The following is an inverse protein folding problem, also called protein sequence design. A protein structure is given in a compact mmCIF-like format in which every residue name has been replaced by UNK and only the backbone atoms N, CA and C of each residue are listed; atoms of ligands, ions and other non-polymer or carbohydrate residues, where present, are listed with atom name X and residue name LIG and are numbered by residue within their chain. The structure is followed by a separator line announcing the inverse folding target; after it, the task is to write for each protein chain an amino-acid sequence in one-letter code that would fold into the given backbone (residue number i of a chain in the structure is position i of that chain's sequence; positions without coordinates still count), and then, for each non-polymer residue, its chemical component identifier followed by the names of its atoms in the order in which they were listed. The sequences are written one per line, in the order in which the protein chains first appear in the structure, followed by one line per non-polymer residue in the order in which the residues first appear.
data_IF_928682952522
#
_entry.id   IF_928682952522
#
_cell.length_a   1.000
_cell.length_b   1.000
_cell.length_c   1.000
_cell.angle_alpha   90.00
_cell.angle_beta   90.00
_cell.angle_gamma   90.00
#
_symmetry.space_group_name_H-M   'P 1'
#
loop_
_entity.id
_entity.type
_entity.pdbx_description
1 polymer ?
#
# COMPACT_ATOMS: atom_id res chain seq x y z
N UNK A 1 6.89 -17.03 14.74
CA UNK A 1 5.41 -16.21 14.16
C UNK A 1 6.10 -15.08 14.47
N UNK A 2 6.19 -14.36 13.50
CA UNK A 2 6.03 -12.78 13.85
C UNK A 2 5.31 -12.17 14.58
N UNK A 3 5.29 -12.09 15.88
CA UNK A 3 4.65 -11.32 16.85
C UNK A 3 5.06 -9.94 16.29
N UNK A 4 3.84 -9.17 16.19
CA UNK A 4 4.35 -7.58 15.57
C UNK A 4 4.41 -7.03 16.91
N UNK A 5 5.48 -7.13 17.60
CA UNK A 5 6.30 -6.33 18.64
C UNK A 5 5.70 -4.87 18.43
N UNK A 6 5.02 -4.32 19.27
CA UNK A 6 4.79 -2.82 19.52
C UNK A 6 6.44 -1.88 18.98
N UNK A 7 6.24 -1.37 18.35
CA UNK A 7 7.32 -0.23 17.86
C UNK A 7 7.57 0.27 19.19
N UNK A 8 8.17 0.25 20.04
CA UNK A 8 8.69 1.16 21.25
C UNK A 8 9.23 2.42 20.26
N UNK A 9 8.14 2.95 20.31
CA UNK A 9 8.01 5.02 19.93
C UNK A 9 9.29 5.30 21.16
N UNK A 10 10.77 5.68 21.09
CA UNK A 10 11.69 6.45 21.19
C UNK A 10 11.15 7.96 22.51
N UNK A 11 10.88 7.26 23.79
CA UNK A 11 10.34 8.70 24.84
C UNK A 11 12.08 9.25 24.91
N UNK A 12 11.83 10.67 24.40
CA UNK A 12 12.93 11.67 24.22
C UNK A 12 13.30 11.93 25.79
N UNK A 13 14.60 11.66 26.54
CA UNK A 13 15.20 11.39 27.56
C UNK A 13 15.35 13.44 28.14
N UNK A 14 14.43 13.89 28.85
CA UNK A 14 14.26 14.81 29.67
C UNK A 14 16.06 15.05 30.65
N UNK A 15 16.94 15.57 30.05
CA UNK A 15 17.67 16.34 30.89
C UNK A 15 17.26 16.42 32.31
N UNK A 16 17.93 15.69 33.52
CA UNK A 16 17.62 15.86 34.91
C UNK A 16 18.28 17.10 35.27
N UNK A 17 17.40 18.04 35.94
CA UNK A 17 18.16 19.11 36.89
C UNK A 17 18.13 18.60 37.99
N UNK A 18 19.52 18.28 38.85
CA UNK A 18 19.50 18.14 40.18
C UNK A 18 18.93 19.24 41.23
N UNK A 19 18.40 19.12 42.05
CA UNK A 19 17.67 20.24 43.27
C UNK A 19 17.73 19.42 44.19
N UNK A 20 18.60 19.80 45.31
CA UNK A 20 18.69 18.99 46.35
C UNK A 20 17.51 19.23 48.00
N UNK A 21 17.48 17.27 48.60
CA UNK A 21 17.28 17.98 50.08
C UNK A 21 15.84 18.53 50.55
N UNK A 22 15.04 17.87 50.86
CA UNK A 22 14.51 18.10 52.06
C UNK A 22 13.58 16.65 52.95
N UNK A 23 14.02 15.77 54.11
CA UNK A 23 13.56 15.26 54.80
C UNK A 23 12.40 15.48 55.37
N UNK A 24 11.11 14.52 55.50
CA UNK A 24 10.20 14.39 56.65
C UNK A 24 10.04 13.21 57.15
N UNK A 25 9.15 12.90 57.94
CA UNK A 25 8.80 11.46 58.23
C UNK A 25 7.54 11.51 58.54
N UNK A 26 7.11 9.81 57.90
CA UNK A 26 5.59 9.56 58.40
C UNK A 26 3.91 10.35 57.92
N UNK A 27 3.33 9.02 57.94
CA UNK A 27 2.72 7.48 58.24
C UNK A 27 1.97 6.96 57.62
N UNK A 28 1.74 5.84 57.81
CA UNK A 28 0.76 4.84 57.23
C UNK A 28 -0.69 4.94 55.98
N UNK A 29 -0.52 3.86 55.20
CA UNK A 29 -2.07 3.80 54.50
C UNK A 29 -2.79 4.39 53.67
N UNK A 30 -2.62 3.35 52.35
CA UNK A 30 -3.75 2.93 52.02
C UNK A 30 -3.18 2.09 50.44
N UNK A 31 -3.47 0.53 50.79
CA UNK A 31 -3.77 -0.18 50.21
C UNK A 31 -4.91 -0.14 48.96
N UNK A 32 -5.08 0.61 48.16
CA UNK A 32 -5.89 0.62 47.03
C UNK A 32 -6.17 -0.60 46.32
N UNK A 33 -7.07 -1.21 46.43
CA UNK A 33 -7.55 -2.48 46.17
C UNK A 33 -8.20 -2.23 44.26
N UNK A 34 -7.12 -2.09 43.79
CA UNK A 34 -7.45 -2.19 42.16
C UNK A 34 -8.54 -3.06 41.81
N UNK A 35 -9.69 -2.45 41.23
CA UNK A 35 -10.39 -4.02 40.82
C UNK A 35 -9.36 -4.53 39.40
N UNK A 36 -10.13 -5.95 39.28
CA UNK A 36 -9.62 -5.98 38.08
C UNK A 36 -10.20 -5.90 36.49
N UNK A 37 -9.50 -5.20 36.37
CA UNK A 37 -9.79 -4.45 34.90
C UNK A 37 -10.95 -5.65 33.79
N UNK A 38 -12.14 -5.80 33.18
CA UNK A 38 -12.67 -6.77 33.17
C UNK A 38 -12.14 -6.94 31.81
N UNK A 39 -12.28 -8.30 31.46
CA UNK A 39 -11.21 -8.55 30.56
C UNK A 39 -11.60 -7.94 28.99
N UNK A 40 -10.92 -7.79 27.96
CA UNK A 40 -10.91 -7.59 27.23
C UNK A 40 -11.70 -8.37 26.04
N UNK A 41 -12.53 -8.05 25.34
CA UNK A 41 -13.14 -9.25 24.75
C UNK A 41 -12.12 -10.46 23.97
N UNK A 42 -11.99 -11.27 24.46
CA UNK A 42 -11.55 -12.82 23.92
C UNK A 42 -11.64 -13.04 22.59
N UNK A 43 -11.50 -12.53 21.44
CA UNK A 43 -11.03 -12.30 20.15
C UNK A 43 -9.80 -12.37 19.95
N UNK A 44 -9.08 -13.49 19.84
CA UNK A 44 -7.40 -13.66 19.92
C UNK A 44 -7.61 -13.66 18.12
N UNK A 45 -7.57 -12.50 17.81
CA UNK A 45 -7.29 -12.01 16.33
C UNK A 45 -6.13 -12.47 16.23
N UNK A 46 -6.04 -13.73 15.42
CA UNK A 46 -4.43 -14.53 14.86
C UNK A 46 -3.81 -13.45 13.80
N UNK A 47 -3.23 -12.31 13.92
CA UNK A 47 -2.39 -11.80 13.62
C UNK A 47 -0.56 -12.38 13.29
N UNK A 48 -0.49 -12.11 11.89
CA UNK A 48 0.84 -13.28 12.05
C UNK A 48 0.82 -14.72 11.38
N UNK A 49 -0.57 -15.38 11.34
CA UNK A 49 -0.65 -16.23 10.69
C UNK A 49 -0.55 -16.21 9.23
N UNK A 50 0.42 -17.33 8.71
CA UNK A 50 0.38 -17.52 7.39
C UNK A 50 -0.59 -17.94 6.66
N UNK A 51 -1.50 -17.13 5.72
CA UNK A 51 -2.54 -17.58 4.94
C UNK A 51 -2.07 -18.39 3.19
N UNK A 52 -0.64 -18.51 3.23
CA UNK A 52 -0.35 -18.84 1.93
C UNK A 52 -0.23 -18.32 1.04
N UNK A 53 -0.39 -18.13 -0.38
CA UNK A 53 -0.35 -17.60 -1.79
C UNK A 53 -1.70 -17.11 -1.64
N UNK A 54 -1.67 -15.89 -2.18
CA UNK A 54 -3.33 -14.86 -2.64
C UNK A 54 -2.89 -13.87 -3.58
N UNK A 55 -4.18 -14.29 -4.56
CA UNK A 55 -4.15 -13.51 -5.91
C UNK A 55 -5.29 -12.42 -5.46
N UNK A 56 -4.92 -11.05 -5.73
CA UNK A 56 -6.08 -10.04 -5.98
C UNK A 56 -6.41 -9.82 -7.12
N UNK A 57 -7.60 -9.81 -7.65
CA UNK A 57 -7.64 -9.00 -8.71
C UNK A 57 -8.51 -7.91 -8.78
N UNK A 58 -8.92 -6.88 -9.48
CA UNK A 58 -10.01 -6.22 -9.54
C UNK A 58 -9.51 -4.58 -10.51
N UNK A 59 -10.86 -4.17 -10.49
CA UNK A 59 -10.71 -3.01 -11.21
C UNK A 59 -11.31 -1.53 -10.22
N UNK A 60 -10.86 -0.96 -10.20
CA UNK A 60 -11.15 0.63 -9.88
C UNK A 60 -11.40 1.39 -11.14
N UNK A 61 -12.89 2.38 -10.98
CA UNK A 61 -13.15 2.70 -11.64
C UNK A 61 -12.05 4.27 -12.19
N UNK A 62 -12.49 5.23 -13.58
CA UNK A 62 -11.31 6.31 -13.55
C UNK A 62 -12.33 7.19 -12.39
N UNK A 63 -11.30 8.12 -11.97
CA UNK A 63 -12.27 9.27 -10.94
C UNK A 63 -12.92 10.23 -12.08
N UNK A 64 -13.21 10.82 -11.71
CA UNK A 64 -13.93 12.25 -12.15
C UNK A 64 -12.79 13.44 -12.04
N UNK A 65 -12.09 14.39 -12.10
CA UNK A 65 -11.60 15.04 -12.48
C UNK A 65 -11.77 15.61 -11.08
N UNK A 66 -10.46 15.83 -10.68
CA UNK A 66 -10.26 16.50 -8.99
C UNK A 66 -10.15 15.52 -8.56
N UNK A 67 -10.78 13.85 -8.66
CA UNK A 67 -10.52 12.70 -7.74
C UNK A 67 -9.82 12.03 -7.86
N UNK A 68 -10.13 10.74 -6.88
CA UNK A 68 -9.18 10.10 -7.12
C UNK A 68 -9.68 8.14 -6.31
N UNK A 69 -10.29 7.39 -7.36
CA UNK A 69 -10.68 6.18 -7.08
C UNK A 69 -9.63 5.54 -5.88
N UNK A 70 -10.04 5.13 -4.73
CA UNK A 70 -9.30 4.22 -4.00
C UNK A 70 -9.95 3.03 -3.27
N UNK A 71 -9.56 2.35 -3.19
CA UNK A 71 -10.16 1.07 -2.72
C UNK A 71 -9.15 0.46 -1.61
N UNK A 72 -9.17 -0.39 -0.19
CA UNK A 72 -8.23 -1.06 0.37
C UNK A 72 -8.97 -2.56 0.41
N UNK A 73 -8.01 -3.38 0.56
CA UNK A 73 -8.44 -5.01 0.54
C UNK A 73 -7.61 -5.65 1.93
N UNK A 74 -8.11 -6.48 2.76
CA UNK A 74 -7.26 -6.62 3.52
C UNK A 74 -7.71 -8.58 3.94
N UNK A 75 -6.66 -8.74 4.46
CA UNK A 75 -6.45 -10.19 4.57
C UNK A 75 -7.57 -10.60 5.90
N UNK A 76 -8.36 -11.32 6.20
CA UNK A 76 -9.52 -11.39 7.03
C UNK A 76 -8.78 -12.59 8.06
N UNK A 77 -9.39 -12.65 9.18
CA UNK A 77 -8.74 -13.96 10.71
C UNK A 77 -8.35 -15.56 9.08
N UNK A 78 -9.81 -15.57 8.79
CA UNK A 78 -10.02 -17.09 8.10
C UNK A 78 -9.05 -17.49 6.38
N UNK A 79 -7.99 -16.47 6.61
CA UNK A 79 -6.72 -16.14 5.20
C UNK A 79 -8.46 -15.94 3.73
N UNK A 80 -9.12 -15.18 4.19
CA UNK A 80 -9.70 -14.57 2.90
C UNK A 80 -9.64 -13.14 2.88
N UNK A 81 -9.94 -12.94 1.69
CA UNK A 81 -9.48 -11.20 1.21
C UNK A 81 -11.08 -10.53 1.51
N UNK A 82 -11.09 -9.39 1.94
CA UNK A 82 -12.19 -8.50 2.43
C UNK A 82 -12.09 -7.41 1.45
N UNK A 83 -12.89 -7.19 0.64
CA UNK A 83 -12.35 -6.20 -0.50
C UNK A 83 -13.78 -4.96 0.15
N UNK A 84 -12.87 -3.76 0.49
CA UNK A 84 -13.28 -2.78 1.06
C UNK A 84 -13.88 -1.54 -0.26
N UNK A 85 -14.79 -0.90 -0.06
CA UNK A 85 -15.28 -0.39 -0.97
C UNK A 85 -14.90 0.70 -1.87
N UNK A 86 -14.75 0.87 -2.78
CA UNK A 86 -14.28 1.99 -3.60
C UNK A 86 -14.82 3.19 -3.03
N UNK A 87 -13.45 4.06 -2.38
CA UNK A 87 -14.12 5.42 -1.96
C UNK A 87 -13.37 6.58 -3.25
N UNK A 88 -14.39 7.42 -3.14
CA UNK A 88 -13.77 8.64 -4.16
C UNK A 88 -13.91 9.91 -2.96
N UNK A 89 -11.84 10.07 -3.57
CA UNK A 89 -11.41 11.37 -2.90
C UNK A 89 -11.01 12.39 -3.21
N UNK A 90 -11.30 13.93 -2.77
CA UNK A 90 -10.25 14.53 -3.71
C UNK A 90 -8.80 14.89 -3.98
N UNK A 91 -8.50 15.06 -4.96
CA UNK A 91 -6.67 14.72 -4.89
C UNK A 91 -6.81 16.36 -5.06
N UNK A 92 -4.90 16.46 -4.48
CA UNK A 92 -4.52 18.10 -4.51
C UNK A 92 -4.51 18.70 -5.61
N UNK A 93 -4.31 17.95 -6.87
CA UNK A 93 -3.75 18.32 -8.17
C UNK A 93 -5.51 18.85 -8.95
N UNK A 94 -6.32 18.78 -8.26
CA UNK A 94 -7.57 19.35 -8.89
C UNK A 94 -7.39 20.92 -9.11
N UNK A 95 -6.24 21.40 -8.90
CA UNK A 95 -6.53 23.02 -9.85
C UNK A 95 -5.32 23.01 -10.85
N UNK A 96 -4.11 22.13 -11.26
CA UNK A 96 -3.61 21.98 -12.32
C UNK A 96 -4.80 21.29 -13.90
N UNK A 97 -4.75 22.24 -14.50
CA UNK A 97 -5.28 21.79 -15.95
C UNK A 97 -3.91 21.91 -16.42
N UNK A 98 -3.53 20.81 -17.12
CA UNK A 98 -2.39 20.25 -18.30
C UNK A 98 -3.25 20.66 -19.32
N UNK A 99 -2.28 21.48 -19.88
CA UNK A 99 -3.17 22.43 -21.94
C UNK A 99 -4.29 21.08 -22.41
N UNK A 100 -5.26 21.61 -22.94
CA UNK A 100 -6.30 21.18 -23.34
C UNK A 100 -6.47 19.93 -24.11
N UNK A 101 -5.06 19.23 -24.78
CA UNK A 101 -4.85 18.03 -25.29
C UNK A 101 -3.94 17.16 -25.18
N UNK A 102 -3.55 17.45 -23.46
CA UNK A 102 -3.04 16.16 -22.27
C UNK A 102 -3.51 15.63 -20.99
N UNK A 103 -4.20 14.63 -21.50
CA UNK A 103 -4.38 13.64 -20.04
C UNK A 103 -3.49 13.10 -19.50
N UNK A 104 -4.08 13.02 -18.45
CA UNK A 104 -2.86 11.72 -17.54
C UNK A 104 -3.73 11.54 -16.40
N UNK A 105 -3.38 10.05 -16.08
CA UNK A 105 -4.05 8.91 -15.30
C UNK A 105 -2.64 8.48 -14.85
N UNK A 106 -3.04 8.35 -13.06
CA UNK A 106 -1.96 7.91 -11.82
C UNK A 106 -2.23 6.64 -11.69
N UNK A 107 -1.96 5.89 -11.49
CA UNK A 107 -2.33 4.11 -10.74
C UNK A 107 -1.13 4.37 -9.78
N UNK A 108 -2.01 3.54 -8.39
CA UNK A 108 -0.80 3.28 -7.35
C UNK A 108 -0.95 1.84 -6.39
N UNK A 109 -0.57 0.68 -5.94
CA UNK A 109 -0.57 -0.57 -6.10
C UNK A 109 0.46 -0.58 -4.77
N UNK A 110 -0.22 -0.65 -3.57
CA UNK A 110 0.46 0.05 -2.50
C UNK A 110 0.37 -1.99 -1.20
N UNK A 111 1.20 -2.52 -0.88
CA UNK A 111 1.10 -3.55 -0.09
C UNK A 111 1.65 -2.86 0.91
N UNK A 112 0.87 -3.42 2.38
CA UNK A 112 1.54 -2.66 3.70
C UNK A 112 1.01 -4.29 4.72
N UNK A 113 2.30 -4.34 5.32
CA UNK A 113 2.07 -5.42 6.92
C UNK A 113 1.21 -5.29 7.56
N UNK A 114 1.01 -5.80 9.07
CA UNK A 114 0.18 -5.76 9.78
C UNK A 114 0.55 -5.02 10.49
N UNK A 115 1.63 -3.99 10.81
CA UNK A 115 2.16 -2.94 11.58
C UNK A 115 1.62 -1.33 10.58
N UNK A 116 1.19 -1.84 9.73
CA UNK A 116 1.29 -0.47 8.29
C UNK A 116 2.29 -0.29 7.58
N UNK A 117 3.21 -0.98 7.73
CA UNK A 117 5.14 -0.28 6.87
C UNK A 117 4.47 -0.78 5.84
N UNK A 118 4.80 -0.13 4.78
CA UNK A 118 4.60 -0.26 3.09
C UNK A 118 5.81 -0.65 3.00
N UNK A 119 5.58 -1.95 2.55
CA UNK A 119 6.56 -2.96 2.16
C UNK A 119 6.98 -3.08 0.67
N UNK A 120 6.02 -3.09 -0.30
CA UNK A 120 6.28 -3.36 -1.64
C UNK A 120 5.09 -2.09 -2.34
N UNK A 121 5.56 -1.56 -3.35
CA UNK A 121 4.34 -0.36 -4.65
C UNK A 121 4.94 -0.70 -5.85
N UNK A 122 4.03 -0.47 -6.67
CA UNK A 122 3.95 0.14 -8.00
C UNK A 122 3.54 1.31 -8.27
N UNK A 123 3.77 2.03 -8.54
CA UNK A 123 3.69 3.76 -9.15
C UNK A 123 3.20 3.55 -10.38
N UNK A 124 2.24 3.79 -11.02
CA UNK A 124 2.16 4.41 -13.23
C UNK A 124 1.75 5.79 -13.15
N UNK A 125 2.31 6.28 -14.59
CA UNK A 125 1.58 7.37 -14.49
C UNK A 125 1.31 7.30 -16.07
N UNK A 126 0.32 7.47 -16.91
CA UNK A 126 -0.17 7.30 -18.10
C UNK A 126 -0.56 8.32 -18.80
N UNK A 127 -0.06 9.08 -19.43
CA UNK A 127 0.03 10.30 -20.33
C UNK A 127 -0.99 10.08 -21.63
N UNK A 128 -1.73 10.61 -22.27
CA UNK A 128 -2.46 10.72 -23.46
C UNK A 128 -2.62 11.60 -24.08
N UNK A 129 -2.86 11.91 -25.65
CA UNK A 129 -3.40 13.03 -26.05
C UNK A 129 -4.80 12.32 -26.91
N UNK A 130 -5.96 12.89 -27.28
CA UNK A 130 -7.06 12.25 -28.23
C UNK A 130 -7.19 13.15 -29.44
N UNK A 131 -7.02 12.30 -30.41
CA UNK A 131 -7.45 13.26 -31.93
C UNK A 131 -8.65 12.03 -32.51
N UNK A 132 -9.48 13.02 -33.10
CA UNK A 132 -10.40 12.81 -33.91
C UNK A 132 -11.22 11.35 -33.20
N UNK A 133 -11.69 11.51 -32.27
CA UNK A 133 -12.10 10.54 -31.25
C UNK A 133 -11.71 9.24 -31.08
N UNK A 134 -9.96 9.43 -31.47
CA UNK A 134 -9.01 8.50 -31.03
C UNK A 134 -7.84 8.49 -29.86
N UNK A 135 -7.32 7.65 -29.45
CA UNK A 135 -6.22 8.01 -28.35
C UNK A 135 -4.94 8.17 -29.34
N UNK A 136 -4.05 9.32 -28.85
CA UNK A 136 -2.75 9.28 -29.18
C UNK A 136 -1.42 9.16 -28.34
N UNK A 137 0.11 9.13 -28.47
CA UNK A 137 0.88 9.78 -27.97
C UNK A 137 0.66 8.86 -26.83
N UNK A 138 0.27 7.40 -26.57
CA UNK A 138 0.10 7.17 -25.19
C UNK A 138 1.97 6.73 -24.58
N UNK A 139 2.09 7.24 -23.44
CA UNK A 139 3.55 6.93 -22.93
C UNK A 139 3.22 6.71 -21.54
N UNK A 140 3.53 5.71 -21.23
CA UNK A 140 3.61 5.08 -19.25
C UNK A 140 5.02 4.68 -18.84
N UNK A 141 4.93 5.39 -17.62
CA UNK A 141 6.23 5.42 -16.67
C UNK A 141 5.78 4.84 -15.05
N UNK A 142 6.75 4.38 -14.90
CA UNK A 142 6.63 3.26 -13.68
C UNK A 142 7.63 3.46 -12.42
N UNK A 143 7.49 3.46 -11.93
CA UNK A 143 8.05 4.04 -10.20
C UNK A 143 7.72 3.06 -9.30
N UNK A 144 8.89 2.46 -8.20
CA UNK A 144 8.42 1.86 -7.18
C UNK A 144 9.01 1.78 -6.32
N UNK A 145 8.69 1.37 -4.94
CA UNK A 145 9.28 1.39 -3.74
C UNK A 145 9.38 0.05 -3.01
N UNK A 146 10.32 -0.24 -2.43
CA UNK A 146 10.09 -1.62 -1.28
C UNK A 146 11.03 -0.46 -0.21
N UNK A 147 10.51 -1.91 1.05
CA UNK A 147 11.39 -1.50 2.32
C UNK A 147 12.32 -1.88 2.40
N UNK A 148 13.23 -1.55 3.28
CA UNK A 148 14.78 -2.37 3.79
C UNK A 148 14.74 -1.90 5.09
N UNK A 149 15.08 -3.22 5.63
CA UNK A 149 15.52 -3.26 7.24
C UNK A 149 17.14 -2.62 6.76
N UNK A 150 17.73 -2.72 8.31
CA UNK A 150 19.14 -2.29 7.97
C UNK A 150 19.68 -3.32 7.64
N UNK A 151 21.27 -3.34 7.96
CA UNK A 151 22.06 -4.29 7.14
C UNK A 151 21.94 -4.60 5.81
N UNK A 152 21.30 -4.02 5.15
CA UNK A 152 20.73 -4.77 3.27
C UNK A 152 19.93 -5.65 3.79
N UNK A 153 19.46 -5.83 4.64
CA UNK A 153 18.28 -6.70 4.92
C UNK A 153 16.70 -6.43 3.92
N UNK A 154 15.75 -6.90 3.40
CA UNK A 154 14.13 -6.42 3.12
C UNK A 154 14.04 -6.67 2.21
N UNK A 155 12.98 -6.08 1.43
CA UNK A 155 12.57 -6.43 0.11
C UNK A 155 13.27 -5.65 -0.66
N UNK A 156 13.17 -6.48 -2.19
CA UNK A 156 14.20 -6.09 -3.22
C UNK A 156 13.27 -6.24 -4.59
N UNK A 157 13.89 -5.21 -5.48
CA UNK A 157 13.28 -5.56 -7.21
C UNK A 157 13.82 -6.28 -7.74
N UNK A 158 13.08 -7.58 -7.85
CA UNK A 158 13.51 -8.58 -8.57
C UNK A 158 13.20 -8.31 -10.27
N UNK A 159 12.46 -7.35 -10.91
CA UNK A 159 12.12 -7.60 -12.41
C UNK A 159 11.08 -6.47 -12.30
N UNK A 160 11.73 -5.69 -13.18
CA UNK A 160 10.13 -4.53 -13.89
C UNK A 160 9.94 -4.71 -15.59
N UNK A 161 8.61 -4.12 -15.79
CA UNK A 161 8.21 -3.77 -17.33
C UNK A 161 7.23 -2.49 -17.40
N UNK A 162 7.52 -2.30 -18.60
CA UNK A 162 5.85 -1.18 -18.84
C UNK A 162 6.42 -1.61 -20.25
N UNK A 163 4.91 -1.27 -20.80
CA UNK A 163 4.60 -0.72 -22.23
C UNK A 163 3.41 -0.38 -22.72
N UNK A 164 3.59 -0.10 -23.72
CA UNK A 164 2.04 0.52 -24.31
C UNK A 164 1.62 -0.13 -25.96
N UNK A 165 0.49 -0.41 -25.94
CA UNK A 165 0.23 -0.69 -27.01
C UNK A 165 -0.04 -0.04 -28.21
N UNK A 166 -0.36 1.66 -28.25
CA UNK A 166 -0.73 2.46 -29.19
C UNK A 166 0.61 3.41 -29.10
N UNK A 167 1.07 3.51 -30.47
CA UNK A 167 2.21 4.69 -30.47
C UNK A 167 1.62 5.72 -31.67
N UNK A 168 0.87 5.62 -32.13
CA UNK A 168 -0.23 6.48 -33.23
C UNK A 168 -1.83 6.72 -32.82
N UNK A 169 -2.40 7.33 -33.61
CA UNK A 169 -3.73 7.65 -33.77
C UNK A 169 -4.22 6.03 -33.05
N UNK A 170 -5.78 5.49 -32.45
CA UNK A 170 -6.12 4.32 -32.27
C UNK A 170 -7.14 4.82 -31.75
N UNK A 171 -8.04 3.58 -32.34
CA UNK A 171 -9.47 3.52 -31.21
C UNK A 171 -9.52 3.36 -29.92
N UNK A 172 -8.69 2.99 -29.30
CA UNK A 172 -8.40 3.23 -27.94
C UNK A 172 -6.68 2.40 -27.46
N UNK A 173 -6.23 1.84 -26.17
CA UNK A 173 -5.26 2.04 -26.10
C UNK A 173 -5.21 1.58 -24.64
N UNK A 174 -3.97 0.36 -24.29
CA UNK A 174 -3.63 -0.35 -23.07
C UNK A 174 -2.30 0.55 -22.69
N UNK A 175 -1.73 0.73 -21.64
CA UNK A 175 -0.79 1.06 -20.68
C UNK A 175 -0.81 -0.34 -19.64
N UNK A 176 0.49 -0.76 -19.59
CA UNK A 176 0.79 -1.99 -18.79
C UNK A 176 2.38 -1.42 -18.08
N UNK A 177 2.10 -1.69 -16.50
CA UNK A 177 3.31 -2.03 -15.85
C UNK A 177 3.32 -3.18 -14.77
N UNK A 178 4.25 -3.73 -14.93
CA UNK A 178 4.76 -4.94 -13.81
C UNK A 178 5.82 -4.38 -13.14
N UNK A 179 5.85 -4.75 -11.71
CA UNK A 179 6.81 -5.15 -10.88
C UNK A 179 6.76 -6.36 -10.14
N UNK A 180 8.08 -7.14 -9.81
CA UNK A 180 8.01 -8.46 -8.75
C UNK A 180 9.57 -7.49 -8.07
N UNK A 181 8.87 -8.22 -6.40
CA UNK A 181 9.52 -8.12 -5.43
C UNK A 181 10.17 -9.18 -4.82
N UNK A 182 11.11 -9.59 -4.79
CA UNK A 182 11.47 -10.72 -3.33
C UNK A 182 12.02 -10.24 -2.22
N UNK A 183 11.76 -10.76 -1.30
CA UNK A 183 12.77 -10.31 0.02
C UNK A 183 13.74 -11.13 0.59
N UNK A 184 14.69 -10.67 1.42
CA UNK A 184 15.75 -11.96 2.12
C UNK A 184 15.56 -10.83 3.23
N UNK A 185 15.66 -11.22 4.50
CA UNK A 185 15.84 -10.91 5.72
C UNK A 185 15.56 -11.54 6.88
N UNK A 186 15.48 -11.23 8.29
CA UNK A 186 15.34 -11.85 9.31
C UNK A 186 13.82 -13.00 9.51
N UNK A 187 12.60 -12.69 8.85
CA UNK A 187 11.68 -13.61 8.14
C UNK A 187 11.75 -14.87 7.38
N UNK A 188 12.79 -14.38 6.09
CA UNK A 188 13.33 -15.43 4.92
C UNK A 188 15.11 -15.07 4.79
N UNK A 189 15.33 -16.21 5.62
CA UNK A 189 16.96 -15.84 5.65
C UNK A 189 17.77 -16.30 3.72
N UNK A 190 16.80 -17.31 3.12
CA UNK A 190 17.10 -18.13 1.98
C UNK A 190 16.43 -17.00 0.50
N UNK A 191 15.39 -16.37 0.69
CA UNK A 191 15.14 -15.40 -0.10
C UNK A 191 14.10 -15.64 -1.17
N UNK A 192 13.40 -17.19 -0.85
CA UNK A 192 12.99 -18.29 -1.84
C UNK A 192 11.40 -17.68 -1.73
N UNK A 193 11.01 -17.53 0.02
CA UNK A 193 9.61 -17.50 0.68
C UNK A 193 8.78 -16.79 0.24
N UNK A 194 9.06 -15.33 0.41
CA UNK A 194 8.66 -14.11 -0.04
C UNK A 194 8.78 -13.48 -1.17
N UNK A 195 7.75 -13.23 -1.93
CA UNK A 195 7.67 -12.23 -2.83
C UNK A 195 5.73 -11.61 -3.55
N UNK A 196 6.19 -10.43 -4.05
CA UNK A 196 5.58 -9.86 -4.29
C UNK A 196 5.49 -9.40 -5.68
N UNK A 197 4.19 -9.41 -6.19
CA UNK A 197 4.07 -9.43 -7.90
C UNK A 197 2.72 -8.08 -7.98
N UNK A 198 3.01 -6.63 -8.24
CA UNK A 198 2.13 -5.73 -8.85
C UNK A 198 2.35 -5.79 -10.48
N UNK A 199 1.18 -6.17 -10.70
CA UNK A 199 0.54 -5.78 -12.22
C UNK A 199 -0.58 -4.03 -12.72
N UNK A 200 -0.16 -3.63 -13.21
CA UNK A 200 -1.16 -2.07 -13.61
C UNK A 200 -1.55 -2.48 -14.71
N UNK A 201 -2.90 -2.09 -15.06
CA UNK A 201 -3.26 -2.17 -16.57
C UNK A 201 -3.89 -0.72 -16.72
N UNK A 202 -3.89 0.30 -17.63
CA UNK A 202 -4.86 1.20 -17.67
C UNK A 202 -5.26 1.09 -19.00
N UNK A 203 -6.65 0.89 -19.19
CA UNK A 203 -7.24 0.76 -20.22
C UNK A 203 -8.19 2.45 -21.16
N UNK A 204 -7.57 2.64 -22.19
CA UNK A 204 -7.91 4.22 -22.53
C UNK A 204 -8.47 3.99 -23.68
N UNK A 205 -9.89 4.77 -23.34
CA UNK A 205 -10.68 4.58 -24.88
C UNK A 205 -10.63 5.76 -25.39
N UNK A 206 -10.72 5.82 -27.22
CA UNK A 206 -10.59 7.46 -27.72
C UNK A 206 -12.52 8.57 -27.28
N UNK A 207 -13.00 7.64 -26.87
CA UNK A 207 -13.89 8.66 -26.35
C UNK A 207 -13.27 9.67 -24.84
N UNK A 208 -12.00 9.16 -25.02
CA UNK A 208 -11.81 9.80 -23.36
C UNK A 208 -11.93 9.36 -22.20
N UNK A 209 -12.62 8.04 -21.80
CA UNK A 209 -12.92 7.42 -20.89
C UNK A 209 -11.78 6.50 -20.50
N UNK A 210 -11.61 6.29 -19.15
CA UNK A 210 -10.53 5.19 -18.86
C UNK A 210 -10.61 4.44 -17.44
N UNK A 211 -10.07 3.07 -17.18
CA UNK A 211 -10.51 2.24 -16.56
C UNK A 211 -8.84 1.50 -16.02
N UNK A 212 -8.79 1.69 -15.11
CA UNK A 212 -7.78 1.52 -13.98
C UNK A 212 -7.94 -0.44 -13.39
N UNK A 213 -6.76 -0.98 -13.80
CA UNK A 213 -7.02 -2.65 -13.41
C UNK A 213 -5.59 -2.47 -12.61
N UNK A 214 -5.68 -2.93 -11.42
CA UNK A 214 -4.39 -3.66 -10.98
C UNK A 214 -4.60 -4.65 -9.62
N UNK A 215 -3.67 -6.02 -9.90
CA UNK A 215 -3.99 -7.08 -9.98
C UNK A 215 -2.20 -7.16 -8.66
N UNK A 216 -2.41 -8.33 -7.70
CA UNK A 216 -1.84 -8.40 -6.97
C UNK A 216 -1.81 -9.76 -6.65
N UNK A 217 -0.35 -10.12 -6.86
CA UNK A 217 -0.12 -11.86 -6.33
C UNK A 217 1.01 -11.63 -5.25
N UNK A 218 0.51 -12.47 -3.88
CA UNK A 218 1.69 -12.23 -2.30
C UNK A 218 2.15 -13.50 -2.49
N UNK A 219 2.89 -13.98 -2.50
CA UNK A 219 3.69 -15.27 -1.77
C UNK A 219 4.06 -15.53 -0.68
N UNK A 220 3.30 -16.51 0.30
CA UNK A 220 3.77 -16.34 1.73
C UNK A 220 2.69 -14.81 2.46
N UNK A 221 1.62 -14.64 2.15
CA UNK A 221 1.06 -13.55 2.93
C UNK A 221 0.39 -13.97 4.51
N UNK A 222 0.49 -12.73 5.24
CA UNK A 222 -0.43 -13.04 7.01
C UNK A 222 -1.72 -12.31 6.87
N UNK A 223 -2.75 -12.96 7.87
CA UNK A 223 -3.52 -12.07 8.51
C UNK A 223 -3.25 -10.98 8.94
N UNK A 224 -3.72 -9.63 8.63
CA UNK A 224 -3.39 -8.27 8.89
C UNK A 224 -2.74 -7.18 7.80
N UNK A 225 -2.25 -8.38 6.83
CA UNK A 225 -2.06 -7.65 5.51
C UNK A 225 -3.03 -7.01 4.86
N UNK A 226 -2.30 -5.57 4.39
CA UNK A 226 -3.52 -5.11 3.61
C UNK A 226 -3.24 -4.32 1.93
N UNK A 227 -3.99 -4.03 1.50
CA UNK A 227 -3.67 -4.23 0.13
C UNK A 227 -4.14 -2.61 -0.77
N UNK A 228 -3.37 -1.58 -0.57
CA UNK A 228 -4.34 -0.19 -1.33
C UNK A 228 -3.74 0.22 -2.42
N UNK A 229 -4.92 -0.36 -3.30
CA UNK A 229 -4.46 0.64 -4.65
C UNK A 229 -6.12 1.79 -4.97
N UNK A 230 -5.67 2.31 -6.35
CA UNK A 230 -6.18 3.32 -6.99
C UNK A 230 -5.51 4.06 -7.87
N UNK A 231 -6.66 5.11 -8.60
CA UNK A 231 -6.83 5.58 -9.44
C UNK A 231 -6.81 6.96 -9.83
N UNK A 232 -5.78 7.64 -10.17
CA UNK A 232 -6.02 9.48 -9.56
C UNK A 232 -5.93 10.39 -11.68
#
# INVERSE_FOLDING_TARGET
MPSCLPSLRSVPLLPLIMAAVFMLPTPLSSSAAASPVSDAPSGTARQGQGCGELRVTGQVPAPPAGMAARQEVSVGDDCKLDLGPVRFVPTADGRRHTAADSRELRTWSEMYDCCGILMTALYTTTTWGNVDGGVREVNTTARHYWNREPWDAGWSLAGTSHSVDCHAACPGARAAAHAAFGYRGIFDHTGDWYANTHDSTVQLNGDGTASCRLDVTLRHTFIGWRWVRGCA
#
